data_IF_098898408204
#
_entry.id   IF_098898408204
#
_cell.length_a   1.000
_cell.length_b   1.000
_cell.length_c   1.000
_cell.angle_alpha   90.00
_cell.angle_beta   90.00
_cell.angle_gamma   90.00
#
_symmetry.space_group_name_H-M   'P 1'
#
loop_
_entity.id
_entity.type
_entity.pdbx_description
1 polymer ?
#
# COMPACT_ATOMS: atom_id res chain seq x y z
N UNK A 1 -27.77 35.23 -8.39
CA UNK A 1 -27.72 35.10 -7.23
C UNK A 1 -26.49 33.94 -6.97
N UNK A 2 -25.21 34.32 -7.37
CA UNK A 2 -24.25 33.01 -6.95
C UNK A 2 -24.04 33.35 -5.25
N UNK A 3 -24.53 31.98 -4.67
CA UNK A 3 -24.66 31.54 -3.62
C UNK A 3 -22.99 30.78 -3.63
N UNK A 4 -21.82 31.64 -3.08
CA UNK A 4 -20.54 31.22 -2.77
C UNK A 4 -20.98 30.81 -1.02
N UNK A 5 -20.99 29.27 -1.48
CA UNK A 5 -20.67 28.14 -0.14
C UNK A 5 -19.67 27.93 -0.73
N UNK A 6 -18.60 27.79 0.28
CA UNK A 6 -17.28 26.58 0.95
C UNK A 6 -17.63 25.66 0.37
N UNK A 7 -17.21 24.79 -0.70
CA UNK A 7 -17.45 23.33 -0.41
C UNK A 7 -17.05 22.71 0.53
N UNK A 8 -18.32 22.63 1.16
CA UNK A 8 -17.93 22.04 2.62
C UNK A 8 -18.21 20.50 2.53
N UNK A 9 -16.88 20.04 2.21
CA UNK A 9 -15.93 18.77 1.91
C UNK A 9 -16.28 17.24 3.00
N UNK A 10 -17.58 17.62 4.07
CA UNK A 10 -17.70 16.53 4.98
C UNK A 10 -19.22 16.18 5.25
N UNK A 11 -20.31 16.68 4.80
CA UNK A 11 -21.61 17.16 4.78
C UNK A 11 -22.61 15.73 4.43
N UNK A 12 -22.98 15.06 4.97
CA UNK A 12 -23.89 14.05 5.16
C UNK A 12 -25.01 14.19 4.11
N UNK A 13 -25.92 13.99 3.39
CA UNK A 13 -27.14 14.24 3.01
C UNK A 13 -28.46 14.60 3.93
N UNK A 14 -27.98 13.66 5.27
CA UNK A 14 -28.69 14.11 6.63
C UNK A 14 -28.70 15.55 6.93
N UNK A 15 -27.05 15.70 7.11
CA UNK A 15 -26.70 17.10 7.95
C UNK A 15 -27.08 18.42 7.23
N UNK A 16 -27.05 18.02 5.66
CA UNK A 16 -27.22 18.93 4.80
C UNK A 16 -28.84 19.38 4.98
N UNK A 17 -29.66 18.35 5.12
CA UNK A 17 -31.21 18.50 5.55
C UNK A 17 -31.19 19.25 6.46
N UNK A 18 -30.52 19.26 7.76
CA UNK A 18 -30.76 19.76 9.01
C UNK A 18 -29.91 21.37 8.69
N UNK A 19 -29.05 21.48 8.12
CA UNK A 19 -28.57 23.17 7.24
C UNK A 19 -29.84 24.03 6.68
N UNK A 20 -29.98 23.23 5.51
CA UNK A 20 -31.31 23.33 5.07
C UNK A 20 -32.09 24.19 5.63
N UNK A 21 -32.87 23.55 6.43
CA UNK A 21 -34.13 23.84 7.47
C UNK A 21 -34.30 24.68 8.92
N UNK A 22 -32.70 24.79 8.86
CA UNK A 22 -32.03 25.97 9.79
C UNK A 22 -32.07 27.31 8.75
N UNK A 23 -30.90 27.11 8.41
CA UNK A 23 -30.53 28.47 7.06
C UNK A 23 -31.65 28.98 6.14
N UNK A 24 -32.19 28.21 5.84
CA UNK A 24 -33.33 28.06 4.26
C UNK A 24 -34.37 28.45 4.92
N UNK A 25 -34.80 27.74 6.16
CA UNK A 25 -36.69 27.45 6.27
C UNK A 25 -37.58 26.44 5.35
N UNK A 26 -36.72 25.93 4.16
CA UNK A 26 -36.80 24.81 4.01
C UNK A 26 -36.60 23.13 4.51
N UNK A 27 -37.72 22.52 4.27
CA UNK A 27 -38.10 21.26 4.60
C UNK A 27 -37.89 20.22 3.44
N UNK A 28 -37.11 19.22 3.36
CA UNK A 28 -36.68 18.23 2.52
C UNK A 28 -36.65 16.96 2.72
N UNK A 29 -37.08 15.66 2.21
CA UNK A 29 -36.57 14.66 2.37
C UNK A 29 -35.22 14.32 2.28
N UNK A 30 -34.70 13.22 2.99
CA UNK A 30 -33.33 13.19 2.69
C UNK A 30 -33.04 12.41 1.64
N UNK A 31 -34.30 11.42 1.43
CA UNK A 31 -34.08 11.27 -0.59
C UNK A 31 -34.13 11.99 -1.26
N UNK A 32 -35.09 13.20 -1.56
CA UNK A 32 -34.82 14.11 -2.05
C UNK A 32 -33.31 14.96 -1.90
N UNK A 33 -32.99 15.26 -1.07
CA UNK A 33 -31.75 15.84 -0.79
C UNK A 33 -30.69 14.98 -1.93
N UNK A 34 -30.21 13.84 -1.62
CA UNK A 34 -29.57 12.49 -2.42
C UNK A 34 -29.50 12.59 -4.04
N UNK A 35 -31.58 12.91 -4.73
CA UNK A 35 -31.29 12.81 -5.67
C UNK A 35 -30.78 14.13 -6.39
N UNK A 36 -31.61 15.36 -5.82
CA UNK A 36 -30.99 16.42 -5.95
C UNK A 36 -29.33 16.44 -6.00
N UNK A 37 -28.57 15.94 -4.86
CA UNK A 37 -27.27 16.19 -4.89
C UNK A 37 -26.56 15.07 -6.27
N UNK A 38 -27.39 14.08 -6.69
CA UNK A 38 -27.04 13.26 -8.04
C UNK A 38 -27.32 14.38 -9.24
N UNK A 39 -28.45 15.14 -9.34
CA UNK A 39 -28.58 15.98 -10.32
C UNK A 39 -27.41 17.05 -10.30
N UNK A 40 -26.81 17.37 -9.65
CA UNK A 40 -25.68 18.32 -10.10
C UNK A 40 -24.50 18.17 -9.54
N UNK A 41 -24.30 16.43 -10.29
CA UNK A 41 -23.14 15.87 -10.14
C UNK A 41 -22.49 15.44 -9.26
N UNK A 42 -22.95 15.75 -8.05
CA UNK A 42 -22.17 14.89 -6.60
C UNK A 42 -22.66 13.54 -6.84
N UNK A 43 -21.63 12.81 -6.22
CA UNK A 43 -21.26 11.90 -6.31
C UNK A 43 -20.94 11.21 -4.72
N UNK A 44 -21.28 10.23 -3.77
CA UNK A 44 -21.07 9.92 -2.53
C UNK A 44 -19.97 9.46 -2.58
N UNK A 45 -18.66 9.70 -2.02
CA UNK A 45 -17.32 9.57 -1.88
C UNK A 45 -16.72 8.73 -0.50
N UNK A 46 -16.14 8.09 -0.22
CA UNK A 46 -15.09 8.15 0.85
C UNK A 46 -14.08 8.92 1.07
N UNK A 47 -14.20 10.00 1.99
CA UNK A 47 -13.28 10.99 2.21
C UNK A 47 -12.41 10.45 2.46
N UNK A 48 -10.72 11.14 1.88
CA UNK A 48 -9.52 10.85 1.66
C UNK A 48 -8.56 12.01 2.72
N UNK A 49 -7.24 11.78 3.60
CA UNK A 49 -6.52 12.80 4.22
C UNK A 49 -6.10 13.37 2.92
N UNK A 50 -6.13 14.67 2.86
CA UNK A 50 -5.19 15.32 1.91
C UNK A 50 -3.80 15.03 2.22
N UNK A 51 -2.90 14.83 1.03
CA UNK A 51 -1.07 14.76 1.29
C UNK A 51 -0.84 16.10 0.65
N UNK A 52 -1.32 16.92 1.47
CA UNK A 52 -0.81 17.98 1.40
C UNK A 52 0.99 18.62 1.10
N UNK A 53 1.81 17.37 1.66
CA UNK A 53 3.17 17.76 2.05
C UNK A 53 3.63 16.81 0.66
N UNK A 54 2.89 16.14 -0.10
CA UNK A 54 3.34 15.65 -1.66
C UNK A 54 3.98 16.70 -2.74
N UNK A 55 5.16 16.91 -2.94
CA UNK A 55 5.45 17.45 -4.20
C UNK A 55 5.03 16.84 -5.69
N UNK A 56 4.05 17.67 -6.52
CA UNK A 56 3.74 17.22 -7.02
C UNK A 56 4.76 17.03 -8.74
N UNK A 57 5.74 17.78 -8.53
CA UNK A 57 6.52 17.86 -9.15
C UNK A 57 7.73 16.57 -9.32
N UNK A 58 7.77 16.61 -8.23
CA UNK A 58 8.75 15.05 -7.62
C UNK A 58 8.20 14.06 -8.13
N UNK A 59 6.97 13.73 -8.03
CA UNK A 59 5.85 12.67 -8.26
C UNK A 59 6.21 12.41 -9.92
N UNK A 60 5.67 13.50 -10.64
CA UNK A 60 5.53 13.22 -11.98
C UNK A 60 7.31 13.07 -12.23
N UNK A 61 8.13 13.69 -12.00
CA UNK A 61 9.66 13.66 -12.38
C UNK A 61 9.62 11.89 -11.82
N UNK A 62 9.73 11.58 -10.30
CA UNK A 62 9.75 10.04 -10.37
C UNK A 62 9.00 9.23 -11.38
N UNK A 63 8.10 9.34 -11.78
CA UNK A 63 7.01 8.61 -12.64
C UNK A 63 7.54 8.25 -13.84
N UNK A 64 8.67 9.46 -14.50
CA UNK A 64 9.08 9.15 -15.49
C UNK A 64 10.16 8.87 -15.47
N UNK A 65 11.32 8.70 -14.78
CA UNK A 65 12.33 8.09 -14.29
C UNK A 65 12.14 6.50 -13.68
N UNK A 66 10.92 6.24 -13.29
CA UNK A 66 10.61 4.74 -13.24
C UNK A 66 10.29 4.20 -14.10
N UNK A 67 9.77 4.73 -15.54
CA UNK A 67 8.78 4.40 -16.81
C UNK A 67 10.19 3.58 -17.34
N UNK A 68 11.48 4.86 -17.63
CA UNK A 68 12.73 4.23 -18.12
C UNK A 68 13.14 3.50 -16.57
N UNK A 69 13.26 3.12 -15.78
CA UNK A 69 13.98 1.68 -15.18
C UNK A 69 13.17 0.75 -15.55
N UNK A 70 12.13 0.51 -16.13
CA UNK A 70 10.86 -0.46 -16.02
C UNK A 70 11.42 -0.72 -17.57
N UNK A 71 11.39 0.31 -18.66
CA UNK A 71 11.94 0.16 -19.96
C UNK A 71 13.06 -0.69 -19.88
N UNK A 72 14.28 -0.48 -19.15
CA UNK A 72 15.37 -0.97 -18.85
C UNK A 72 15.50 -2.33 -18.76
N UNK A 73 14.56 -2.44 -17.43
CA UNK A 73 14.10 -3.94 -17.20
C UNK A 73 14.11 -4.57 -17.96
N UNK A 74 12.99 -4.19 -19.07
CA UNK A 74 12.01 -5.30 -20.29
C UNK A 74 13.58 -5.00 -21.31
N UNK A 75 14.34 -4.39 -21.59
CA UNK A 75 15.68 -4.78 -22.53
C UNK A 75 16.00 -5.61 -21.82
N UNK A 76 16.61 -6.23 -20.77
CA UNK A 76 17.39 -6.93 -20.06
C UNK A 76 18.40 -6.32 -19.64
N UNK A 77 18.61 -5.06 -19.67
CA UNK A 77 19.98 -3.83 -18.87
C UNK A 77 20.32 -4.20 -18.07
N UNK A 78 19.14 -4.42 -16.73
CA UNK A 78 19.19 -4.47 -15.50
C UNK A 78 18.13 -5.13 -14.97
N UNK A 79 18.11 -5.48 -13.86
CA UNK A 79 17.16 -6.08 -12.50
C UNK A 79 16.65 -5.13 -12.06
N UNK A 80 14.82 -4.97 -12.02
CA UNK A 80 14.74 -3.83 -11.68
C UNK A 80 13.76 -5.20 -10.38
N UNK A 81 13.19 -4.61 -8.69
CA UNK A 81 12.74 -4.95 -7.67
C UNK A 81 11.62 -3.23 -7.05
N UNK A 82 10.88 -3.54 -6.63
CA UNK A 82 10.05 -3.08 -5.76
C UNK A 82 10.42 -3.22 -4.45
N UNK A 83 10.41 -2.71 -3.35
CA UNK A 83 10.88 -3.41 -2.18
C UNK A 83 10.40 -2.56 -1.33
N UNK A 84 9.31 -3.39 -0.56
CA UNK A 84 8.76 -2.27 0.84
C UNK A 84 8.42 -3.44 1.93
N UNK A 85 8.48 -2.96 3.27
CA UNK A 85 7.71 -4.00 3.97
C UNK A 85 6.49 -3.63 4.90
N UNK A 86 5.57 -4.68 4.97
CA UNK A 86 4.80 -4.45 5.64
C UNK A 86 4.48 -5.73 6.77
N UNK A 87 3.32 -5.91 7.54
CA UNK A 87 3.20 -6.58 8.50
C UNK A 87 1.70 -7.18 8.83
N UNK A 88 1.49 -8.21 9.62
CA UNK A 88 0.44 -9.05 9.75
C UNK A 88 -0.03 -8.87 11.00
N UNK A 89 -0.99 -8.51 11.23
CA UNK A 89 -1.29 -8.75 12.85
C UNK A 89 -2.42 -10.35 12.93
N UNK A 90 -2.31 -10.47 14.25
CA UNK A 90 -3.59 -11.39 14.32
C UNK A 90 -5.07 -11.09 14.27
N UNK A 91 -5.01 -10.40 14.91
CA UNK A 91 -6.74 -9.38 13.99
C UNK A 91 -6.13 -8.76 12.71
N UNK A 92 -7.14 -8.78 12.25
CA UNK A 92 -7.33 -8.54 10.33
C UNK A 92 -8.02 -7.51 10.52
N UNK A 93 -7.66 -6.31 9.70
CA UNK A 93 -8.55 -5.78 9.51
C UNK A 93 -9.84 -5.73 8.90
N UNK A 94 -10.82 -5.02 9.32
CA UNK A 94 -12.30 -5.53 8.73
C UNK A 94 -12.71 -4.74 7.66
N UNK A 95 -13.55 -5.51 6.74
CA UNK A 95 -14.12 -6.11 5.69
C UNK A 95 -15.07 -6.15 5.24
N UNK A 96 -15.83 -6.01 4.44
CA UNK A 96 -17.63 -6.49 4.01
C UNK A 96 -16.90 -7.59 3.74
N UNK A 97 -18.36 -8.57 4.13
CA UNK A 97 -18.89 -10.03 3.67
C UNK A 97 -20.47 -9.56 3.68
N UNK A 98 -20.97 -10.76 2.80
CA UNK A 98 -22.10 -11.09 2.65
C UNK A 98 -22.18 -12.03 3.84
N UNK A 99 -23.47 -11.70 4.42
CA UNK A 99 -24.05 -11.52 5.77
C UNK A 99 -25.83 -11.56 5.85
N UNK A 100 -26.62 -12.65 6.32
CA UNK A 100 -28.05 -12.41 6.41
C UNK A 100 -28.27 -10.80 7.04
N UNK A 101 -29.72 -10.65 6.70
CA UNK A 101 -30.21 -9.26 7.32
C UNK A 101 -30.21 -9.06 9.12
N UNK A 102 -29.68 -8.30 9.21
CA UNK A 102 -30.02 -8.38 10.93
C UNK A 102 -28.41 -8.84 11.64
N UNK A 103 -28.12 -9.98 10.88
CA UNK A 103 -26.78 -10.37 11.64
C UNK A 103 -25.54 -9.85 10.98
N UNK A 104 -24.37 -10.01 11.52
CA UNK A 104 -22.91 -9.42 11.48
C UNK A 104 -22.00 -10.63 11.73
N UNK A 105 -21.06 -10.88 10.61
CA UNK A 105 -19.89 -11.83 10.71
C UNK A 105 -18.91 -11.22 11.86
N UNK A 106 -18.68 -11.99 13.00
CA UNK A 106 -17.54 -11.59 13.93
C UNK A 106 -16.64 -12.58 13.87
N UNK A 107 -15.69 -12.32 13.94
CA UNK A 107 -14.27 -12.98 14.60
C UNK A 107 -13.60 -12.64 15.86
N UNK A 108 -12.69 -13.62 16.80
CA UNK A 108 -12.10 -13.09 17.82
C UNK A 108 -10.90 -12.25 17.17
N UNK A 109 -10.50 -10.80 17.95
CA UNK A 109 -9.87 -10.18 17.42
C UNK A 109 -8.36 -10.76 18.78
N UNK A 110 -7.99 -11.39 18.40
CA UNK A 110 -6.64 -12.18 19.26
C UNK A 110 -5.21 -11.00 18.96
N UNK A 111 -4.97 -10.04 20.19
CA UNK A 111 -3.75 -9.68 20.83
C UNK A 111 -2.74 -10.66 20.36
N UNK A 112 -1.53 -9.95 19.83
CA UNK A 112 -0.49 -10.36 19.84
C UNK A 112 0.45 -9.78 19.28
N UNK A 113 2.03 -10.29 18.54
CA UNK A 113 2.97 -10.27 17.98
C UNK A 113 2.53 -9.96 16.52
N UNK A 114 3.36 -8.98 15.99
CA UNK A 114 3.09 -8.89 14.29
C UNK A 114 3.80 -9.40 13.73
N UNK A 115 3.44 -10.06 12.53
CA UNK A 115 4.22 -11.07 11.64
C UNK A 115 4.96 -9.78 10.58
N UNK A 116 6.24 -9.70 10.42
CA UNK A 116 6.80 -8.72 9.33
C UNK A 116 7.03 -9.03 8.10
N UNK A 117 7.16 -8.51 6.98
CA UNK A 117 7.80 -9.02 5.53
C UNK A 117 8.33 -8.05 5.29
N UNK A 118 9.99 -8.28 4.72
CA UNK A 118 10.08 -7.71 3.98
C UNK A 118 10.02 -8.42 2.35
N UNK A 119 9.51 -7.54 1.22
CA UNK A 119 9.82 -8.14 0.14
C UNK A 119 9.74 -7.26 -0.88
N UNK A 120 10.30 -8.28 -1.89
CA UNK A 120 10.89 -7.73 -3.46
C UNK A 120 10.27 -8.20 -4.68
N UNK A 121 9.49 -7.35 -5.04
CA UNK A 121 8.60 -7.49 -6.59
C UNK A 121 10.05 -6.96 -7.66
N UNK A 122 9.75 -8.46 -8.07
CA UNK A 122 10.85 -8.31 -9.19
C UNK A 122 10.28 -8.20 -11.15
N UNK A 123 10.95 -7.46 -11.46
CA UNK A 123 10.47 -7.26 -13.18
C UNK A 123 10.60 -8.80 -13.76
N UNK A 124 11.03 -9.76 -13.01
CA UNK A 124 11.23 -11.28 -13.87
C UNK A 124 9.74 -11.72 -13.72
N UNK A 125 8.86 -10.92 -12.52
CA UNK A 125 7.61 -11.90 -12.47
C UNK A 125 7.70 -12.75 -11.43
N UNK A 126 8.68 -12.76 -10.58
CA UNK A 126 8.91 -13.60 -9.18
C UNK A 126 9.09 -12.59 -7.71
N UNK A 127 8.34 -13.12 -6.63
CA UNK A 127 8.71 -12.11 -5.03
C UNK A 127 9.75 -13.34 -4.67
N UNK A 128 10.94 -11.98 -4.27
CA UNK A 128 12.04 -12.48 -3.07
C UNK A 128 11.38 -11.99 -1.62
N UNK A 129 11.02 -12.88 -0.60
CA UNK A 129 10.52 -12.07 0.62
C UNK A 129 11.26 -12.78 1.80
N UNK A 130 11.16 -11.98 2.95
CA UNK A 130 11.44 -12.68 4.17
C UNK A 130 10.42 -12.50 5.04
N UNK A 131 10.25 -13.66 6.51
CA UNK A 131 9.37 -12.98 6.95
C UNK A 131 9.76 -13.08 8.46
N UNK A 132 9.41 -12.32 9.33
CA UNK A 132 10.28 -12.32 10.93
C UNK A 132 8.87 -11.57 11.87
N UNK A 133 9.64 -11.94 13.06
CA UNK A 133 8.72 -11.77 14.03
C UNK A 133 9.25 -10.17 14.87
N UNK A 134 10.33 -9.96 14.57
CA UNK A 134 11.32 -9.06 14.75
C UNK A 134 11.00 -7.81 14.36
N UNK A 135 10.90 -6.53 14.52
CA UNK A 135 10.89 -5.20 13.75
C UNK A 135 12.29 -5.12 12.88
N UNK A 136 11.75 -4.62 11.67
CA UNK A 136 12.63 -4.26 10.57
C UNK A 136 13.88 -3.02 11.15
N UNK A 137 14.78 -3.60 11.58
CA UNK A 137 16.05 -2.81 11.66
C UNK A 137 16.82 -2.80 10.50
N UNK A 138 17.25 -1.19 10.33
CA UNK A 138 18.53 -1.01 8.99
C UNK A 138 19.18 -2.19 8.97
N UNK A 139 19.67 -2.62 10.15
CA UNK A 139 20.39 -3.85 9.34
C UNK A 139 20.23 -5.05 8.86
N UNK A 140 18.59 -5.71 9.38
CA UNK A 140 18.46 -6.25 8.78
C UNK A 140 17.76 -6.36 7.01
N UNK A 141 17.39 -4.89 6.93
CA UNK A 141 17.46 -4.53 5.97
C UNK A 141 18.22 -4.64 5.00
N UNK A 142 19.32 -3.81 5.40
CA UNK A 142 20.56 -4.12 4.20
C UNK A 142 20.80 -5.84 4.30
N UNK A 143 21.13 -5.97 5.22
CA UNK A 143 20.96 -8.16 5.27
C UNK A 143 20.02 -8.20 4.14
N UNK A 144 18.78 -7.62 4.03
CA UNK A 144 18.10 -8.33 2.99
C UNK A 144 18.17 -7.81 1.58
N UNK A 145 18.93 -6.55 1.26
CA UNK A 145 19.15 -6.46 -0.01
C UNK A 145 20.28 -7.22 -0.25
N UNK A 146 21.60 -7.66 0.39
CA UNK A 146 22.63 -8.51 0.33
C UNK A 146 22.03 -10.31 -0.05
N UNK A 147 20.82 -10.39 0.39
CA UNK A 147 20.23 -11.88 -0.04
C UNK A 147 19.40 -11.41 -1.35
N UNK A 148 18.86 -10.51 -1.13
CA UNK A 148 18.05 -9.77 -3.19
C UNK A 148 19.27 -9.94 -4.10
N UNK A 149 20.41 -9.53 -3.93
CA UNK A 149 21.29 -9.47 -4.62
C UNK A 149 22.00 -10.68 -5.19
N UNK A 150 22.08 -11.49 -4.46
CA UNK A 150 22.43 -13.13 -4.01
C UNK A 150 21.48 -14.24 -5.28
N UNK A 151 20.31 -13.29 -4.99
CA UNK A 151 19.31 -14.02 -5.57
C UNK A 151 19.23 -13.34 -7.18
N UNK A 152 19.16 -12.75 -7.26
CA UNK A 152 18.67 -11.96 -8.26
C UNK A 152 20.32 -11.91 -9.61
N UNK A 153 21.45 -11.46 -9.16
CA UNK A 153 22.33 -10.91 -9.59
C UNK A 153 22.55 -9.82 -9.91
N UNK A 154 23.54 -9.37 -10.61
CA UNK A 154 23.71 -7.44 -10.81
C UNK A 154 23.70 -7.41 -11.97
N UNK A 155 23.44 -6.01 -12.71
CA UNK A 155 23.15 -4.98 -12.14
C UNK A 155 21.19 -5.18 -11.29
N UNK A 156 21.71 -4.64 -10.21
CA UNK A 156 20.46 -5.10 -9.49
C UNK A 156 19.86 -3.04 -9.27
N UNK A 157 18.87 -2.67 -9.53
CA UNK A 157 17.79 -1.16 -9.50
C UNK A 157 17.01 -1.68 -8.31
N UNK A 158 16.96 -1.08 -7.25
CA UNK A 158 15.76 -1.20 -6.32
C UNK A 158 14.90 0.24 -5.93
N UNK A 159 13.58 0.03 -6.24
CA UNK A 159 12.43 0.89 -6.14
C UNK A 159 12.16 0.73 -4.31
N UNK A 160 12.46 2.18 -3.91
CA UNK A 160 11.81 1.99 -2.06
C UNK A 160 11.68 3.44 -1.77
N UNK A 161 10.59 3.32 -0.50
CA UNK A 161 10.29 4.72 -0.05
C UNK A 161 11.51 5.09 1.00
N UNK A 162 11.32 6.55 1.15
CA UNK A 162 12.21 7.12 1.87
C UNK A 162 12.48 7.49 3.19
N UNK A 163 12.12 5.84 4.11
CA UNK A 163 12.08 6.06 5.40
C UNK A 163 13.51 5.67 5.55
N UNK A 164 13.27 7.05 6.98
CA UNK A 164 15.24 7.61 7.04
C UNK A 164 15.92 6.24 7.82
N UNK A 165 15.07 5.06 8.21
CA UNK A 165 16.19 3.50 8.71
C UNK A 165 16.68 3.46 7.53
N UNK A 166 16.31 3.34 6.38
CA UNK A 166 16.79 3.01 5.01
C UNK A 166 18.60 3.55 4.94
N UNK A 167 18.82 4.83 5.40
CA UNK A 167 19.75 5.71 5.42
C UNK A 167 20.25 6.15 6.53
N UNK A 168 20.10 4.86 7.45
CA UNK A 168 20.75 4.95 8.76
C UNK A 168 22.35 4.89 8.62
N UNK A 169 23.29 5.92 9.22
CA UNK A 169 24.77 5.61 9.28
C UNK A 169 25.43 4.45 9.42
N UNK A 170 24.65 3.81 10.33
CA UNK A 170 25.10 2.27 11.01
C UNK A 170 25.59 1.07 9.67
N UNK A 171 24.47 1.62 8.47
CA UNK A 171 24.77 0.85 7.33
C UNK A 171 24.99 1.09 5.95
N UNK A 172 25.24 2.56 6.42
CA UNK A 172 25.81 3.14 4.68
C UNK A 172 27.54 2.33 4.50
N UNK A 173 28.42 2.03 5.18
CA UNK A 173 29.49 0.78 4.79
C UNK A 173 29.27 -0.37 3.86
N UNK A 174 28.06 -1.18 4.66
CA UNK A 174 27.76 -2.03 3.79
C UNK A 174 26.92 -1.60 2.37
N UNK A 175 26.14 -0.59 2.52
CA UNK A 175 25.35 -0.21 1.41
C UNK A 175 26.54 0.45 0.29
N UNK A 176 27.44 0.80 0.82
CA UNK A 176 28.74 1.25 -0.27
C UNK A 176 29.09 -0.24 -0.75
N UNK A 177 29.54 -1.30 0.15
CA UNK A 177 29.79 -2.56 -0.64
C UNK A 177 28.75 -3.12 -1.73
N UNK A 178 27.64 -3.13 -1.67
CA UNK A 178 26.55 -3.79 -2.24
C UNK A 178 26.54 -2.58 -3.63
N UNK A 179 26.95 -1.14 -3.65
CA UNK A 179 26.72 -0.63 -4.43
C UNK A 179 27.84 -0.68 -5.65
N UNK A 180 29.17 -1.14 -4.84
CA UNK A 180 30.48 -1.37 -5.89
C UNK A 180 30.35 -2.77 -6.36
N UNK A 181 29.42 -4.00 -5.73
CA UNK A 181 28.84 -4.66 -6.37
C UNK A 181 27.51 -4.73 -7.33
N UNK A 182 27.21 -3.54 -8.13
CA UNK A 182 26.24 -3.17 -9.02
C UNK A 182 24.57 -2.71 -8.23
N UNK A 183 24.34 -2.84 -7.21
CA UNK A 183 22.85 -2.50 -6.33
C UNK A 183 23.07 -0.90 -6.62
N UNK A 184 21.94 -0.47 -7.18
CA UNK A 184 21.36 0.83 -7.49
C UNK A 184 20.21 0.76 -5.91
N UNK A 185 20.36 2.10 -5.27
CA UNK A 185 18.78 2.19 -4.52
C UNK A 185 18.08 3.47 -5.35
N UNK A 186 17.10 3.37 -5.40
CA UNK A 186 15.74 4.46 -6.24
C UNK A 186 15.14 4.97 -5.12
N UNK A 187 15.03 6.02 -4.45
CA UNK A 187 14.53 6.77 -3.24
C UNK A 187 12.93 7.18 -4.22
N UNK A 188 12.13 6.57 -3.74
CA UNK A 188 10.53 7.61 -3.92
C UNK A 188 10.13 9.07 -3.40
N UNK A 189 10.13 9.40 -3.89
CA UNK A 189 9.78 10.81 -2.98
C UNK A 189 8.71 10.55 -2.13
N UNK A 190 8.28 11.63 -1.06
CA UNK A 190 7.48 10.99 0.08
C UNK A 190 5.97 11.54 0.17
N UNK A 191 5.51 10.71 0.15
CA UNK A 191 3.91 10.35 0.50
C UNK A 191 3.28 9.85 -1.11
N UNK A 192 4.12 9.39 -1.88
CA UNK A 192 4.25 8.51 -2.95
C UNK A 192 3.91 7.11 -2.99
N UNK A 193 3.17 6.32 -2.31
CA UNK A 193 3.17 5.10 -2.26
C UNK A 193 2.28 4.10 -3.75
N UNK A 194 1.69 4.89 -4.56
CA UNK A 194 1.31 5.06 -5.57
C UNK A 194 2.54 4.31 -7.12
N UNK A 195 3.07 4.57 -6.36
CA UNK A 195 4.45 4.50 -7.26
C UNK A 195 5.67 3.58 -6.92
N UNK A 196 5.36 2.40 -5.77
CA UNK A 196 5.70 1.70 -5.08
C UNK A 196 4.24 0.60 -5.31
N UNK A 197 5.29 -0.15 -6.33
CA UNK A 197 4.04 -1.46 -7.15
C UNK A 197 3.30 -2.98 -5.79
N UNK A 198 5.02 -2.91 -5.08
CA UNK A 198 4.52 -3.68 -4.16
C UNK A 198 3.78 -3.36 -3.22
N UNK A 199 3.11 -2.31 -3.18
CA UNK A 199 2.18 -1.96 -2.16
C UNK A 199 0.55 -2.80 -2.34
N UNK A 200 0.54 -2.37 -4.06
CA UNK A 200 -0.92 -2.88 -4.20
C UNK A 200 -1.16 -4.59 -4.19
N UNK A 201 0.25 -5.22 -4.03
CA UNK A 201 0.08 -6.76 -3.50
C UNK A 201 -0.22 -6.98 -1.77
N UNK A 202 0.42 -6.31 -1.09
CA UNK A 202 0.25 -5.69 0.00
C UNK A 202 -1.09 -5.27 0.20
N UNK A 203 -2.13 -4.72 -0.13
CA UNK A 203 -3.47 -4.48 -0.45
C UNK A 203 -4.13 -6.03 -0.52
N UNK A 204 -3.38 -6.25 -1.80
CA UNK A 204 -4.33 -7.22 -2.20
C UNK A 204 -4.05 -8.57 -1.13
N UNK A 205 -2.93 -8.81 -0.82
CA UNK A 205 -2.91 -10.03 0.79
C UNK A 205 -3.55 -9.76 1.54
N UNK A 206 -3.46 -8.31 1.99
CA UNK A 206 -4.88 -8.29 3.14
C UNK A 206 -5.94 -8.63 3.07
N UNK A 207 -6.69 -7.95 2.17
CA UNK A 207 -7.83 -7.32 1.85
C UNK A 207 -8.60 -8.98 0.82
N UNK A 208 -7.88 -9.73 0.02
CA UNK A 208 -9.05 -10.43 -0.77
C UNK A 208 -8.08 -11.99 -0.86
N UNK A 209 -6.40 -12.42 -0.49
CA UNK A 209 -6.05 -13.16 -0.93
C UNK A 209 -6.32 -13.92 1.22
N UNK A 210 -5.93 -13.35 2.28
CA UNK A 210 -6.28 -13.76 3.21
C UNK A 210 -7.53 -13.89 3.75
N UNK A 211 -7.96 -15.24 3.63
CA UNK A 211 -9.31 -15.60 4.51
C UNK A 211 -9.28 -14.44 6.04
N UNK A 212 -10.53 -14.26 6.54
CA UNK A 212 -11.28 -13.51 7.07
C UNK A 212 -11.34 -14.69 8.43
N UNK A 213 -10.54 -14.62 9.73
CA UNK A 213 -10.46 -16.14 10.18
C UNK A 213 -9.45 -15.50 11.57
N UNK A 214 -10.19 -16.22 12.30
CA UNK A 214 -9.37 -16.05 13.68
C UNK A 214 -7.79 -16.87 13.84
N UNK A 215 -6.94 -16.40 14.18
CA UNK A 215 -5.83 -16.74 14.13
C UNK A 215 -4.92 -16.97 15.16
N UNK A 216 -3.66 -17.42 15.46
CA UNK A 216 -2.48 -17.94 16.68
C UNK A 216 -1.25 -17.37 15.60
N UNK A 217 -0.38 -16.97 16.66
CA UNK A 217 1.01 -16.99 15.66
C UNK A 217 1.33 -17.97 15.06
N UNK A 218 1.52 -19.35 14.96
CA UNK A 218 1.63 -20.59 13.81
C UNK A 218 0.80 -20.62 12.97
N UNK A 219 -0.59 -20.36 12.73
CA UNK A 219 -1.46 -19.83 11.90
C UNK A 219 -1.49 -18.62 10.51
N UNK A 220 -1.20 -17.95 11.70
CA UNK A 220 -0.82 -16.53 10.91
C UNK A 220 0.54 -16.94 9.85
N UNK A 221 1.88 -17.36 10.71
CA UNK A 221 2.98 -17.76 9.75
C UNK A 221 2.65 -18.56 8.56
N UNK A 222 1.68 -19.33 9.12
CA UNK A 222 1.39 -20.62 7.36
C UNK A 222 0.36 -19.68 6.63
N UNK A 223 -0.07 -19.11 6.73
CA UNK A 223 -1.02 -18.62 5.89
C UNK A 223 -0.26 -17.64 5.11
N UNK A 224 0.31 -16.47 5.76
CA UNK A 224 1.18 -15.46 5.44
C UNK A 224 2.34 -16.36 4.30
N UNK A 225 2.89 -17.47 4.52
CA UNK A 225 4.06 -17.89 3.78
C UNK A 225 3.57 -18.45 2.59
N UNK A 226 2.24 -19.30 2.70
CA UNK A 226 1.47 -20.16 1.73
C UNK A 226 0.87 -19.46 0.53
N UNK A 227 0.85 -17.33 1.19
CA UNK A 227 0.22 -16.77 0.18
C UNK A 227 1.88 -16.31 -0.82
N UNK A 228 2.72 -15.82 0.10
CA UNK A 228 3.92 -15.41 -0.39
C UNK A 228 4.86 -16.71 -1.29
N UNK A 229 4.55 -17.95 -1.42
CA UNK A 229 4.73 -18.74 -1.76
C UNK A 229 3.93 -18.79 -3.59
N UNK A 230 3.10 -19.05 -3.36
CA UNK A 230 1.67 -18.80 -4.44
C UNK A 230 1.87 -17.72 -5.19
N UNK A 231 2.77 -16.84 -4.92
CA UNK A 231 3.15 -15.85 -5.80
C UNK A 231 3.88 -16.30 -7.37
N UNK A 232 2.96 -15.95 -8.60
CA UNK A 232 3.92 -16.22 -9.57
C UNK A 232 3.48 -17.65 -9.90
N UNK A 233 2.90 -18.45 -9.33
CA UNK A 233 2.25 -19.91 -9.57
C UNK A 233 0.70 -20.08 -9.45
N UNK A 234 0.17 -19.83 -8.42
CA UNK A 234 -1.53 -19.96 -7.95
C UNK A 234 -2.11 -18.36 -8.57
N UNK A 235 -1.15 -17.29 -8.48
CA UNK A 235 -1.46 -15.76 -9.18
C UNK A 235 -0.46 -15.21 -9.10
N UNK A 236 -0.77 -13.95 -9.88
CA UNK A 236 0.62 -12.95 -10.53
C UNK A 236 -0.15 -11.60 -10.35
N UNK A 237 0.84 -10.67 -10.66
CA UNK A 237 0.85 -9.27 -10.46
C UNK A 237 1.58 -8.58 -11.67
N UNK A 238 0.81 -8.24 -12.62
CA UNK A 238 1.52 -7.47 -13.50
C UNK A 238 2.69 -6.60 -13.79
N UNK A 239 3.42 -6.59 -13.98
CA UNK A 239 4.62 -5.76 -13.35
C UNK A 239 4.59 -4.35 -14.35
N UNK A 240 3.74 -4.00 -15.36
CA UNK A 240 3.71 -2.95 -16.04
C UNK A 240 2.28 -2.05 -15.88
#
# INVERSE_FOLDING_TARGET
>A
MHCRYPVCAQLTATSLVAKLKEECHIGVSVTTMRSTLKSIDFVWKRTRHSLKKRNEEDFRKSKIEIEELVAQAERGEINLAYVDETGFALAQPNRSAWTPVGKCHKINANRGKRLNVIGAMLSSGDLFSVTMWETTTSTLFTGFLGLLMKYVGAPLTVILDNASFHKAKLVRPLLKVLEQKGLKLYFLPTYSPELNRIEKFWHKMKYELMEFKTRNVKTLEEDVNKILDGFGIDYGMTFC
#
